data_IF_790160033138
#
_entry.id   IF_790160033138
#
_cell.length_a   1.000
_cell.length_b   1.000
_cell.length_c   1.000
_cell.angle_alpha   90.00
_cell.angle_beta   90.00
_cell.angle_gamma   90.00
#
_symmetry.space_group_name_H-M   'P 1'
#
loop_
_entity.id
_entity.type
_entity.pdbx_description
1 polymer ?
#
# COMPACT_ATOMS: atom_id res chain seq x y z
N UNK A 1 41.17 40.58 30.72
CA UNK A 1 41.34 39.14 30.81
C UNK A 1 41.10 38.54 29.20
N UNK A 2 42.23 38.10 28.63
CA UNK A 2 42.25 37.73 27.29
C UNK A 2 43.28 36.11 27.61
N UNK A 3 42.69 35.29 26.58
CA UNK A 3 43.38 33.69 26.70
C UNK A 3 42.15 33.08 25.58
N UNK A 4 42.62 31.82 24.94
CA UNK A 4 44.12 31.61 24.15
C UNK A 4 43.09 30.81 23.29
N UNK A 5 44.42 30.83 22.27
CA UNK A 5 43.84 29.92 20.70
C UNK A 5 45.18 28.82 21.01
N UNK A 6 45.00 27.88 20.83
CA UNK A 6 46.29 26.52 20.49
C UNK A 6 45.67 25.90 19.49
N UNK A 7 46.22 25.86 18.41
CA UNK A 7 46.42 25.49 17.10
C UNK A 7 47.24 23.76 17.41
N UNK A 8 46.89 22.68 17.15
CA UNK A 8 48.46 21.68 16.78
C UNK A 8 48.72 21.34 15.52
N UNK A 9 49.92 20.43 15.62
CA UNK A 9 50.43 20.56 14.05
C UNK A 9 50.65 18.98 13.62
N UNK A 10 50.46 18.37 12.46
CA UNK A 10 50.86 17.58 12.17
C UNK A 10 52.27 16.96 12.56
N UNK A 11 52.98 15.73 11.78
CA UNK A 11 53.08 15.40 10.47
C UNK A 11 53.03 14.02 9.82
N UNK A 12 53.16 13.91 8.60
CA UNK A 12 54.03 12.61 7.62
C UNK A 12 54.16 11.73 7.80
N UNK A 13 54.26 10.76 6.68
CA UNK A 13 54.80 9.74 6.31
C UNK A 13 54.43 8.41 6.39
N UNK A 14 54.67 7.41 5.38
CA UNK A 14 54.97 7.14 4.01
C UNK A 14 54.92 6.49 2.75
N UNK A 15 55.36 6.17 1.35
CA UNK A 15 54.57 5.33 0.69
C UNK A 15 55.52 3.96 0.92
N UNK A 16 55.11 2.24 0.59
CA UNK A 16 55.38 1.44 -0.31
C UNK A 16 54.47 0.66 -0.61
N UNK A 17 54.43 0.56 -2.08
CA UNK A 17 53.68 -0.64 -2.49
C UNK A 17 54.58 -1.75 -2.77
N UNK A 18 53.00 -3.20 -3.03
CA UNK A 18 54.06 -4.56 -4.10
C UNK A 18 52.83 -4.71 -4.71
N UNK A 19 52.62 -5.08 -5.87
CA UNK A 19 51.44 -5.99 -6.30
C UNK A 19 52.12 -7.36 -6.48
N UNK A 20 51.24 -8.60 -5.92
CA UNK A 20 51.34 -9.63 -6.83
C UNK A 20 50.10 -10.89 -6.59
N UNK A 21 49.23 -11.17 -7.50
CA UNK A 21 49.22 -12.26 -7.82
C UNK A 21 47.80 -13.07 -6.86
N UNK A 22 46.64 -12.67 -6.86
CA UNK A 22 45.58 -13.66 -7.61
C UNK A 22 45.16 -15.14 -7.00
N UNK A 23 43.91 -14.97 -6.32
CA UNK A 23 43.02 -16.36 -6.00
C UNK A 23 42.04 -16.35 -6.08
N UNK A 24 40.43 -16.84 -6.92
CA UNK A 24 39.65 -16.88 -7.35
C UNK A 24 38.67 -16.18 -6.17
N UNK A 25 37.77 -15.40 -6.22
CA UNK A 25 36.61 -15.30 -5.99
C UNK A 25 35.71 -16.48 -5.67
N UNK A 26 35.28 -16.69 -4.67
CA UNK A 26 34.52 -18.05 -3.92
C UNK A 26 33.65 -17.38 -3.63
N UNK A 27 32.77 -16.63 -3.76
CA UNK A 27 31.76 -15.46 -3.02
C UNK A 27 31.10 -16.46 -2.33
N UNK A 28 31.37 -16.87 -0.94
CA UNK A 28 30.41 -17.99 0.15
C UNK A 28 29.52 -16.81 0.51
N UNK A 29 28.03 -17.17 0.30
CA UNK A 29 26.83 -17.05 0.09
C UNK A 29 26.72 -17.27 1.68
N UNK A 30 26.64 -16.09 2.82
CA UNK A 30 26.09 -16.28 4.14
C UNK A 30 25.02 -17.35 3.84
N UNK A 31 25.02 -18.45 4.35
CA UNK A 31 23.72 -19.25 4.46
C UNK A 31 22.61 -18.76 4.92
N UNK A 32 21.85 -18.38 4.48
CA UNK A 32 20.36 -17.72 4.93
C UNK A 32 19.81 -18.87 6.09
N UNK A 33 20.05 -18.65 7.03
CA UNK A 33 19.16 -19.55 8.03
C UNK A 33 17.54 -19.54 7.84
N UNK A 34 17.37 -21.18 7.00
CA UNK A 34 16.23 -21.44 6.56
C UNK A 34 15.24 -21.55 7.62
N UNK A 35 15.17 -21.53 9.12
CA UNK A 35 14.69 -21.43 10.14
C UNK A 35 13.90 -20.38 10.94
N UNK A 36 14.19 -19.11 10.08
CA UNK A 36 12.82 -18.42 9.87
C UNK A 36 11.49 -19.18 9.67
N UNK A 37 10.70 -19.27 10.73
CA UNK A 37 9.65 -19.60 10.46
C UNK A 37 8.73 -19.25 9.54
N UNK A 38 8.62 -19.76 8.06
CA UNK A 38 7.82 -19.49 6.78
C UNK A 38 6.41 -19.42 7.63
N UNK A 39 6.44 -17.60 7.66
CA UNK A 39 5.01 -17.19 7.68
C UNK A 39 4.69 -17.57 6.81
N UNK A 40 2.93 -18.03 6.70
CA UNK A 40 2.26 -18.79 5.75
C UNK A 40 2.01 -17.08 4.69
N UNK A 41 2.56 -16.87 4.11
CA UNK A 41 2.69 -15.61 3.43
C UNK A 41 1.96 -15.54 2.06
N UNK A 42 1.29 -15.06 1.77
CA UNK A 42 0.18 -15.33 0.26
C UNK A 42 1.14 -15.24 -0.82
N UNK A 43 1.28 -15.70 -1.96
CA UNK A 43 2.31 -14.66 -2.63
C UNK A 43 1.66 -14.33 -3.42
N UNK A 44 0.38 -14.36 -3.85
CA UNK A 44 -0.09 -13.03 -4.84
C UNK A 44 -0.04 -11.55 -4.02
N UNK A 45 -0.17 -11.80 -2.60
CA UNK A 45 -0.19 -10.47 -2.02
C UNK A 45 1.27 -9.63 -2.03
N UNK A 46 2.19 -11.16 -1.97
CA UNK A 46 3.48 -10.55 -1.38
C UNK A 46 4.21 -9.68 -3.51
N UNK A 47 3.87 -10.51 -4.51
CA UNK A 47 3.48 -9.85 -5.66
C UNK A 47 3.23 -8.90 -6.27
N UNK A 48 1.67 -8.74 -5.15
CA UNK A 48 1.65 -7.36 -5.60
C UNK A 48 2.24 -6.03 -4.39
N UNK A 49 2.44 -6.07 -3.80
CA UNK A 49 3.12 -5.51 -2.77
C UNK A 49 4.70 -5.01 -2.97
N UNK A 50 5.23 -6.33 -3.75
CA UNK A 50 6.45 -5.66 -4.50
C UNK A 50 6.54 -5.07 -5.87
N UNK A 51 5.43 -4.68 -6.17
CA UNK A 51 4.60 -3.62 -7.21
C UNK A 51 4.96 -4.53 -8.45
N UNK A 52 4.78 -6.00 -9.03
CA UNK A 52 4.94 -6.51 -9.47
C UNK A 52 3.33 -6.45 -10.51
N UNK A 53 2.15 -6.28 -9.88
CA UNK A 53 0.78 -6.84 -10.23
C UNK A 53 -0.03 -5.71 -9.48
N UNK A 54 -1.29 -5.64 -9.50
CA UNK A 54 -1.90 -5.00 -8.87
C UNK A 54 -2.49 -5.68 -7.63
N UNK A 55 -3.16 -5.25 -7.01
CA UNK A 55 -3.48 -5.87 -5.64
C UNK A 55 -5.14 -7.04 -6.04
N UNK A 56 -5.63 -8.24 -5.61
CA UNK A 56 -6.70 -8.94 -6.16
C UNK A 56 -7.68 -7.99 -5.85
N UNK A 57 -8.88 -7.83 -7.13
CA UNK A 57 -10.00 -7.58 -6.66
C UNK A 57 -10.79 -8.19 -6.21
N UNK A 58 -11.44 -8.56 -4.91
CA UNK A 58 -12.31 -8.89 -4.44
C UNK A 58 -13.80 -8.55 -4.15
N UNK A 59 -14.97 -9.01 -4.37
CA UNK A 59 -15.89 -8.18 -4.42
C UNK A 59 -16.61 -8.72 -3.17
N UNK A 60 -15.98 -7.93 -2.09
CA UNK A 60 -16.27 -8.48 -0.53
C UNK A 60 -17.77 -7.52 -0.69
N UNK A 61 -18.50 -6.45 -1.61
CA UNK A 61 -19.74 -6.13 -1.32
C UNK A 61 -20.81 -7.11 -1.04
N UNK A 62 -20.73 -8.10 -2.30
CA UNK A 62 -21.61 -9.22 -1.98
C UNK A 62 -21.56 -9.71 -1.14
N UNK A 63 -20.46 -10.03 -0.51
CA UNK A 63 -19.79 -10.87 0.59
C UNK A 63 -20.50 -10.51 1.86
N UNK A 64 -20.65 -8.87 1.97
CA UNK A 64 -20.76 -8.24 3.02
C UNK A 64 -22.65 -8.20 2.92
N UNK A 65 -22.88 -7.74 1.90
CA UNK A 65 -24.51 -7.48 1.72
C UNK A 65 -25.21 -8.81 2.16
N UNK A 66 -24.53 -10.33 1.89
CA UNK A 66 -25.46 -11.47 2.66
C UNK A 66 -24.21 -12.82 2.71
N UNK A 67 -24.05 -12.39 4.16
CA UNK A 67 -22.98 -13.23 4.74
C UNK A 67 -23.16 -14.83 5.08
N UNK A 68 -24.68 -14.80 5.15
CA UNK A 68 -24.94 -16.40 5.24
C UNK A 68 -25.20 -17.10 3.98
N UNK A 69 -25.49 -16.44 2.77
CA UNK A 69 -25.45 -17.31 1.78
C UNK A 69 -23.83 -17.36 1.04
N UNK A 70 -22.68 -17.32 1.94
CA UNK A 70 -21.61 -17.36 1.01
C UNK A 70 -21.31 -18.42 2.75
N UNK A 71 -21.33 -18.20 3.66
CA UNK A 71 -21.61 -19.08 4.80
C UNK A 71 -21.89 -20.78 4.45
N UNK A 72 -23.51 -20.75 4.18
CA UNK A 72 -23.80 -21.87 3.48
C UNK A 72 -23.20 -22.40 2.34
N UNK A 73 -22.92 -21.83 1.37
CA UNK A 73 -21.35 -21.82 0.10
C UNK A 73 -20.26 -22.65 0.83
N UNK A 74 -19.64 -22.23 1.77
CA UNK A 74 -18.40 -22.79 2.27
C UNK A 74 -18.91 -24.14 3.30
N UNK A 75 -19.77 -23.92 3.91
CA UNK A 75 -20.18 -24.98 4.69
C UNK A 75 -20.49 -26.11 3.53
N UNK A 76 -21.03 -25.86 2.52
CA UNK A 76 -21.28 -26.92 1.15
C UNK A 76 -19.62 -27.76 0.58
N UNK A 77 -19.27 -26.83 0.26
CA UNK A 77 -17.62 -27.38 -0.05
C UNK A 77 -16.69 -27.81 0.87
N UNK A 78 -17.15 -27.68 2.22
CA UNK A 78 -16.29 -28.36 3.20
C UNK A 78 -14.40 -27.79 3.28
N UNK A 79 -14.34 -26.88 2.95
CA UNK A 79 -12.96 -26.09 2.29
C UNK A 79 -11.64 -26.24 3.56
N UNK A 80 -10.79 -25.21 3.77
CA UNK A 80 -9.89 -24.64 5.04
C UNK A 80 -10.21 -23.95 5.42
N UNK A 81 -11.98 -22.91 5.29
CA UNK A 81 -12.46 -21.86 5.91
C UNK A 81 -13.61 -22.52 6.19
N UNK A 82 -14.17 -22.26 7.61
CA UNK A 82 -15.33 -22.35 7.89
C UNK A 82 -15.93 -21.35 7.65
N UNK A 83 -17.58 -21.38 7.96
CA UNK A 83 -18.35 -20.52 8.05
C UNK A 83 -18.15 -19.00 9.69
N UNK A 84 -17.43 -19.87 10.61
CA UNK A 84 -16.90 -19.38 11.60
C UNK A 84 -16.50 -18.49 11.43
N UNK A 85 -15.40 -17.97 10.22
CA UNK A 85 -13.98 -17.66 10.24
C UNK A 85 -14.66 -16.31 9.49
N UNK A 86 -16.09 -16.47 8.31
CA UNK A 86 -16.36 -15.28 7.76
C UNK A 86 -16.36 -14.11 8.51
N UNK A 87 -17.39 -13.94 9.94
CA UNK A 87 -17.30 -12.82 10.62
C UNK A 87 -15.87 -11.94 10.64
N UNK A 88 -14.74 -12.71 10.97
CA UNK A 88 -13.58 -11.98 10.87
C UNK A 88 -12.94 -11.60 9.98
N UNK A 89 -13.15 -11.93 8.49
CA UNK A 89 -12.65 -11.45 7.32
C UNK A 89 -13.28 -10.34 7.35
N UNK A 90 -14.39 -10.39 7.72
CA UNK A 90 -15.80 -9.24 7.12
C UNK A 90 -15.26 -8.32 8.06
N UNK A 91 -15.09 -8.23 9.43
CA UNK A 91 -15.04 -7.08 10.28
C UNK A 91 -13.49 -6.65 9.95
N UNK A 92 -12.15 -7.67 9.51
CA UNK A 92 -11.08 -6.91 8.98
C UNK A 92 -11.20 -5.45 7.78
N UNK A 93 -12.23 -6.44 6.90
CA UNK A 93 -12.20 -5.32 5.97
C UNK A 93 -13.22 -4.26 5.98
N UNK A 94 -13.81 -3.88 6.77
CA UNK A 94 -14.61 -2.93 7.26
C UNK A 94 -13.77 -2.09 8.05
N UNK A 95 -13.01 -2.82 9.00
CA UNK A 95 -11.80 -2.09 9.66
C UNK A 95 -10.76 -1.02 8.42
N UNK A 96 -10.04 -1.74 7.68
CA UNK A 96 -9.40 -1.49 6.55
C UNK A 96 -10.22 -0.20 6.05
N UNK A 97 -11.26 -0.38 5.51
CA UNK A 97 -12.00 0.97 4.35
C UNK A 97 -12.25 1.64 5.69
N UNK A 98 -12.49 1.50 6.91
CA UNK A 98 -12.69 3.05 7.64
C UNK A 98 -11.24 3.82 8.00
N UNK A 99 -10.04 2.92 8.27
CA UNK A 99 -8.70 3.39 7.99
C UNK A 99 -8.50 4.14 7.28
N UNK A 100 -8.71 3.42 5.94
CA UNK A 100 -8.81 4.20 4.79
C UNK A 100 -9.29 5.78 4.86
N UNK A 101 -10.48 5.90 4.82
CA UNK A 101 -11.25 6.71 4.99
C UNK A 101 -10.93 7.87 5.95
N UNK A 102 -10.38 7.25 7.10
CA UNK A 102 -9.76 8.11 8.25
C UNK A 102 -8.27 8.84 7.49
N UNK A 103 -7.34 8.30 6.75
CA UNK A 103 -6.36 8.51 6.47
C UNK A 103 -6.60 9.53 5.30
N UNK A 104 -7.69 9.35 4.26
CA UNK A 104 -8.05 10.21 2.96
C UNK A 104 -8.43 11.47 3.82
N UNK A 105 -8.96 11.57 5.08
CA UNK A 105 -9.61 12.60 5.35
C UNK A 105 -8.79 13.44 6.21
N UNK A 106 -7.80 13.30 6.77
CA UNK A 106 -6.25 13.16 7.53
C UNK A 106 -5.36 14.36 6.41
N UNK A 107 -5.14 13.20 5.12
CA UNK A 107 -4.68 13.76 4.16
C UNK A 107 -5.38 14.97 3.51
N UNK A 108 -6.72 14.82 3.25
CA UNK A 108 -7.40 16.15 2.97
C UNK A 108 -7.23 17.27 3.80
N UNK A 109 -7.02 17.08 5.09
CA UNK A 109 -6.77 18.26 5.94
C UNK A 109 -5.87 18.64 6.12
N UNK A 110 -4.69 17.75 5.71
CA UNK A 110 -3.04 18.04 5.36
C UNK A 110 -2.94 19.15 4.03
N UNK A 111 -3.47 18.82 3.24
CA UNK A 111 -3.28 19.41 1.78
C UNK A 111 -3.96 20.89 2.35
N UNK A 112 -5.30 21.12 2.45
CA UNK A 112 -6.00 22.53 3.08
C UNK A 112 -5.12 22.90 3.94
N UNK A 113 -4.71 22.75 4.88
CA UNK A 113 -3.63 23.00 6.00
C UNK A 113 -2.30 23.85 5.14
N UNK A 114 -1.89 23.01 4.46
CA UNK A 114 -0.57 23.55 3.39
C UNK A 114 -1.02 25.22 2.48
N UNK A 115 -1.96 24.96 1.96
CA UNK A 115 -2.92 25.35 0.86
C UNK A 115 -3.27 26.72 1.73
N UNK A 116 -3.54 26.41 2.69
CA UNK A 116 -3.62 27.79 4.04
C UNK A 116 -2.56 28.58 4.76
N UNK A 117 -1.48 27.91 4.22
CA UNK A 117 -0.39 27.89 4.94
C UNK A 117 0.68 29.23 3.61
N UNK A 118 0.19 28.72 2.33
CA UNK A 118 0.94 28.98 1.04
C UNK A 118 -0.46 30.57 0.65
N UNK A 119 -1.09 30.67 1.33
CA UNK A 119 -2.19 31.46 1.15
C UNK A 119 -1.48 33.01 1.63
N UNK A 120 -0.90 32.44 3.06
CA UNK A 120 -0.81 33.50 4.01
C UNK A 120 1.17 33.57 3.59
N UNK A 121 1.46 32.91 3.71
CA UNK A 121 2.82 33.52 2.70
C UNK A 121 2.88 34.20 1.51
N UNK A 122 1.89 34.09 0.68
CA UNK A 122 2.03 34.36 -0.69
C UNK A 122 0.50 35.14 -0.97
N UNK A 123 0.42 35.80 -0.37
CA UNK A 123 -1.44 36.59 -0.66
C UNK A 123 -1.55 37.26 -2.32
N UNK A 124 -1.67 36.61 -3.17
CA UNK A 124 -1.93 37.08 -3.96
C UNK A 124 -0.67 37.16 -5.82
N UNK A 125 0.00 35.72 -5.77
CA UNK A 125 0.80 35.41 -6.68
C UNK A 125 -0.16 34.69 -7.60
N UNK A 126 -1.48 35.02 -7.83
CA UNK A 126 -2.66 34.52 -9.56
C UNK A 126 -1.75 36.26 -10.05
N UNK A 127 -1.36 35.65 -10.80
CA UNK A 127 -1.25 36.23 -12.58
C UNK A 127 -1.05 37.95 -12.61
N UNK A 128 -0.08 38.28 -12.61
CA UNK A 128 0.79 39.49 -13.04
C UNK A 128 2.01 39.30 -13.24
N UNK A 129 2.35 39.01 -14.51
CA UNK A 129 3.75 39.52 -15.13
C UNK A 129 4.10 40.50 -15.65
N UNK A 130 4.29 41.56 -14.67
CA UNK A 130 4.14 43.01 -15.55
C UNK A 130 5.86 43.62 -16.03
N UNK A 131 5.67 43.60 -17.46
CA UNK A 131 6.66 43.63 -18.23
C UNK A 131 7.58 44.67 -17.50
N UNK A 132 8.75 44.30 -18.24
CA UNK A 132 10.34 45.24 -17.46
C UNK A 132 10.17 46.44 -18.21
N UNK A 133 10.27 47.98 -17.63
CA UNK A 133 10.82 48.63 -17.82
C UNK A 133 11.91 48.91 -16.77
N UNK A 134 13.23 49.12 -17.29
CA UNK A 134 14.30 49.22 -16.75
C UNK A 134 15.55 49.03 -15.98
N UNK A 135 16.57 48.57 -16.79
CA UNK A 135 17.55 48.04 -16.31
C UNK A 135 18.37 48.22 -15.26
N UNK A 136 18.39 49.47 -14.94
CA UNK A 136 19.26 49.94 -13.84
C UNK A 136 18.11 50.61 -12.03
N UNK A 137 17.08 49.93 -12.65
CA UNK A 137 16.33 49.57 -11.17
C UNK A 137 16.29 48.27 -10.61
N UNK A 138 16.65 47.57 -11.35
CA UNK A 138 16.90 46.23 -10.87
C UNK A 138 17.85 45.62 -9.71
N UNK A 139 18.69 46.46 -9.65
CA UNK A 139 19.74 45.76 -8.76
C UNK A 139 18.88 46.51 -7.07
N UNK A 140 18.85 48.01 -7.00
CA UNK A 140 18.47 48.43 -5.68
C UNK A 140 17.07 47.71 -5.43
N UNK A 141 16.09 47.23 -6.83
CA UNK A 141 14.55 46.70 -6.42
C UNK A 141 14.62 45.44 -5.96
N UNK A 142 16.24 44.54 -5.98
CA UNK A 142 16.01 43.07 -5.86
C UNK A 142 17.09 43.41 -4.99
N UNK A 143 17.27 44.31 -4.05
CA UNK A 143 18.05 44.64 -2.97
C UNK A 143 16.88 44.59 -1.93
N UNK A 144 16.04 45.52 -2.37
CA UNK A 144 14.77 45.98 -1.83
C UNK A 144 13.76 44.74 -1.74
N UNK A 145 13.57 44.41 -2.53
CA UNK A 145 12.83 42.84 -2.37
C UNK A 145 13.05 41.79 -1.95
N UNK A 146 14.39 41.47 -1.94
CA UNK A 146 14.99 40.27 -0.78
C UNK A 146 14.64 41.17 0.30
N UNK A 147 14.88 42.09 1.23
CA UNK A 147 14.74 42.77 2.16
C UNK A 147 13.90 42.77 2.67
N UNK A 148 12.39 43.06 1.85
CA UNK A 148 10.90 43.43 2.18
C UNK A 148 10.53 41.94 2.57
N UNK A 149 10.98 41.30 1.88
CA UNK A 149 10.52 39.38 1.85
C UNK A 149 10.89 38.86 2.90
N UNK A 150 12.23 39.24 3.68
CA UNK A 150 12.38 38.70 4.50
C UNK A 150 11.63 39.01 5.44
N UNK A 151 11.47 40.54 5.88
CA UNK A 151 10.87 41.05 6.74
C UNK A 151 9.28 41.17 6.59
N UNK A 152 9.01 40.36 5.97
CA UNK A 152 7.40 40.14 5.81
C UNK A 152 7.49 38.46 6.09
N UNK A 153 8.27 37.65 5.98
CA UNK A 153 8.29 36.49 6.50
C UNK A 153 9.13 36.45 7.92
N UNK A 154 9.57 37.46 8.56
CA UNK A 154 9.35 37.24 9.71
C UNK A 154 8.42 37.75 10.55
N UNK A 155 7.62 38.58 9.94
CA UNK A 155 6.41 39.10 10.81
C UNK A 155 5.35 37.94 10.42
N UNK A 156 5.44 36.67 9.18
CA UNK A 156 4.46 35.65 9.03
C UNK A 156 4.72 34.52 10.06
N UNK A 157 6.12 34.78 10.87
CA UNK A 157 6.51 33.57 11.49
C UNK A 157 5.84 34.36 12.68
N UNK A 158 5.88 35.34 13.32
CA UNK A 158 4.88 35.64 14.55
C UNK A 158 3.53 35.80 14.50
N UNK A 159 2.63 35.54 13.08
CA UNK A 159 1.60 35.71 12.68
C UNK A 159 0.50 34.37 14.31
N UNK A 160 -0.24 34.79 14.64
CA UNK A 160 -0.91 33.24 15.71
C UNK A 160 -1.12 32.31 14.56
N UNK A 161 -2.05 33.05 13.48
CA UNK A 161 -2.78 32.04 12.38
C UNK A 161 -1.39 31.09 11.70
N UNK A 162 -0.85 31.61 11.26
CA UNK A 162 0.81 30.72 10.83
C UNK A 162 1.19 29.79 11.75
N UNK A 163 1.13 29.79 12.89
CA UNK A 163 1.51 29.41 14.22
C UNK A 163 0.88 28.22 14.49
N UNK A 164 -0.85 28.68 14.70
CA UNK A 164 -1.97 27.94 14.70
C UNK A 164 -2.14 26.57 13.45
N UNK A 165 -2.00 27.25 12.27
CA UNK A 165 -1.69 25.57 10.76
C UNK A 165 -0.63 25.50 11.01
N UNK A 166 0.79 25.53 11.62
CA UNK A 166 2.00 24.77 11.86
C UNK A 166 1.92 23.66 12.98
N UNK A 167 1.68 24.42 13.90
CA UNK A 167 0.92 22.97 14.43
C UNK A 167 0.12 22.18 14.79
N UNK A 168 -1.18 22.26 13.75
CA UNK A 168 -2.22 21.41 13.20
C UNK A 168 -1.56 20.17 11.85
N UNK A 169 -0.59 20.92 10.70
CA UNK A 169 0.46 20.31 10.45
C UNK A 169 1.24 19.43 11.17
N UNK A 170 1.75 20.00 12.30
CA UNK A 170 2.78 18.36 12.94
C UNK A 170 1.71 17.66 13.23
N UNK A 171 0.34 18.01 13.94
CA UNK A 171 -0.20 17.01 14.43
C UNK A 171 -0.89 16.18 13.58
N UNK A 172 -0.84 16.48 12.46
CA UNK A 172 -1.91 15.57 11.26
C UNK A 172 -1.25 14.76 10.61
N UNK A 173 0.36 15.08 10.85
CA UNK A 173 1.61 14.36 10.27
C UNK A 173 2.21 13.07 11.67
N UNK A 174 1.64 13.59 12.95
CA UNK A 174 2.05 12.81 14.12
C UNK A 174 0.84 11.88 14.20
N UNK A 175 -0.35 11.79 14.02
CA UNK A 175 -1.29 10.99 13.62
C UNK A 175 -1.38 10.13 12.62
N UNK A 176 -0.76 10.63 11.26
CA UNK A 176 -0.94 10.03 9.92
C UNK A 176 0.48 8.40 10.39
N UNK A 177 1.33 9.30 10.77
CA UNK A 177 2.69 8.45 10.62
C UNK A 177 2.23 7.28 11.70
N UNK A 178 1.76 6.30 12.23
CA UNK A 178 1.22 5.19 12.75
C UNK A 178 0.02 4.51 11.88
N UNK A 179 -0.75 5.39 11.38
CA UNK A 179 -1.89 5.00 10.63
C UNK A 179 -1.50 3.71 9.50
N UNK A 180 -0.65 4.69 8.17
CA UNK A 180 0.05 4.04 7.57
C UNK A 180 0.53 2.64 7.61
N UNK A 181 1.64 1.77 8.35
CA UNK A 181 1.67 1.09 8.99
C UNK A 181 0.84 0.38 9.51
N UNK A 182 -0.23 0.43 10.20
CA UNK A 182 -1.38 -0.02 10.59
C UNK A 182 -2.33 -0.46 9.51
N UNK A 183 -2.58 0.67 8.46
CA UNK A 183 -2.87 0.19 6.99
C UNK A 183 -2.57 -1.13 6.55
N UNK A 184 -1.04 -0.96 5.94
CA UNK A 184 -0.25 -2.20 5.15
C UNK A 184 -0.58 -3.47 6.25
N UNK A 185 -0.67 -3.15 7.73
CA UNK A 185 -0.92 -4.17 7.91
C UNK A 185 -2.49 -5.06 9.00
N UNK A 186 -3.53 -4.80 8.15
CA UNK A 186 -4.58 -4.55 8.17
C UNK A 186 -5.01 -5.61 7.03
N UNK A 187 -4.02 -4.39 6.03
CA UNK A 187 -4.17 -4.95 4.18
C UNK A 187 -3.37 -6.40 4.04
N UNK A 188 -2.47 -6.84 4.96
CA UNK A 188 -1.72 -8.19 4.74
C UNK A 188 -2.37 -8.96 5.21
N UNK A 189 -3.25 -8.87 6.66
CA UNK A 189 -4.25 -9.55 7.41
C UNK A 189 -5.36 -10.42 6.85
N UNK A 190 -5.85 -9.23 6.07
CA UNK A 190 -7.37 -9.28 5.21
C UNK A 190 -6.57 -10.12 3.70
N UNK A 191 -5.89 -9.99 3.20
CA UNK A 191 -5.55 -10.84 1.81
C UNK A 191 -4.90 -12.03 1.94
N UNK A 192 -4.65 -12.38 3.35
CA UNK A 192 -3.92 -13.45 3.87
C UNK A 192 -5.12 -14.70 4.07
N UNK A 193 -6.38 -14.15 4.33
CA UNK A 193 -7.57 -14.56 4.74
C UNK A 193 -7.89 -15.02 3.38
N UNK A 194 -8.59 -13.52 2.90
CA UNK A 194 -9.50 -13.20 1.77
C UNK A 194 -9.27 -14.42 0.95
N UNK A 195 -8.38 -14.10 0.24
CA UNK A 195 -7.37 -15.01 -0.86
C UNK A 195 -8.13 -16.58 -0.81
N UNK A 196 -8.34 -17.18 0.49
CA UNK A 196 -8.49 -18.64 0.56
C UNK A 196 -9.72 -18.74 0.48
N UNK A 197 -10.32 -17.53 0.32
CA UNK A 197 -12.17 -17.86 0.15
C UNK A 197 -12.47 -18.12 -1.58
N UNK A 198 -13.39 -19.46 -1.42
CA UNK A 198 -13.58 -20.33 -2.42
C UNK A 198 -14.53 -19.47 -3.44
N UNK A 199 -14.85 -19.60 -4.85
CA UNK A 199 -15.15 -18.72 -5.32
C UNK A 199 -16.93 -19.15 -5.46
N UNK A 200 -17.99 -17.95 -6.15
CA UNK A 200 -18.90 -18.55 -5.61
C UNK A 200 -19.21 -19.53 -6.22
N UNK A 201 -20.33 -20.46 -6.06
CA UNK A 201 -21.29 -21.99 -6.81
C UNK A 201 -21.99 -21.60 -7.28
N UNK A 202 -22.74 -21.76 -8.61
CA UNK A 202 -23.27 -22.05 -9.51
C UNK A 202 -24.14 -22.61 -8.91
N UNK A 203 -25.39 -22.09 -8.99
CA UNK A 203 -27.25 -22.32 -8.53
C UNK A 203 -27.38 -24.10 -8.75
N UNK A 204 -26.76 -24.58 -9.81
CA UNK A 204 -27.09 -26.09 -10.16
C UNK A 204 -26.38 -27.02 -9.93
N UNK A 205 -25.33 -26.66 -9.14
CA UNK A 205 -24.18 -27.55 -8.50
C UNK A 205 -24.85 -27.46 -7.18
N UNK A 206 -25.32 -26.52 -6.77
CA UNK A 206 -26.55 -26.50 -5.20
C UNK A 206 -27.36 -27.53 -5.83
N UNK A 207 -28.47 -27.55 -6.46
CA UNK A 207 -29.16 -28.75 -6.75
C UNK A 207 -29.36 -30.21 -6.77
N UNK A 208 -27.66 -30.28 -7.51
CA UNK A 208 -27.60 -32.27 -7.93
C UNK A 208 -27.20 -32.19 -6.60
N UNK A 209 -26.51 -31.36 -5.36
CA UNK A 209 -26.26 -31.99 -3.96
C UNK A 209 -27.07 -32.60 -3.44
N UNK A 210 -28.14 -31.37 -3.54
CA UNK A 210 -29.72 -31.62 -2.49
C UNK A 210 -29.88 -32.76 -3.20
N UNK A 211 -30.30 -32.94 -4.76
CA UNK A 211 -31.73 -34.10 -5.57
C UNK A 211 -30.18 -35.43 -4.95
N UNK A 212 -29.27 -35.23 -3.71
CA UNK A 212 -28.71 -36.65 -3.65
C UNK A 212 -28.78 -37.14 -2.37
N UNK A 213 -29.96 -35.58 -1.74
CA UNK A 213 -29.95 -36.28 -0.40
C UNK A 213 -31.88 -36.16 0.31
N UNK A 214 -32.14 -36.65 -0.83
CA UNK A 214 -33.77 -36.96 -0.69
C UNK A 214 -33.77 -38.63 -0.95
N UNK A 215 -33.49 -39.17 0.50
CA UNK A 215 -34.25 -40.97 0.20
C UNK A 215 -35.60 -41.20 -0.04
N UNK A 216 -36.29 -40.58 -0.74
CA UNK A 216 -37.78 -40.54 -0.80
C UNK A 216 -38.92 -40.83 -2.12
N UNK A 217 -37.77 -41.86 -3.19
CA UNK A 217 -38.63 -42.26 -3.80
C UNK A 217 -38.26 -43.16 -4.60
N UNK A 218 -38.71 -44.52 -4.86
CA UNK A 218 -37.90 -45.41 -5.87
C UNK A 218 -38.70 -45.78 -7.01
N UNK A 219 -37.95 -45.13 -8.26
CA UNK A 219 -37.93 -46.09 -9.17
C UNK A 219 -37.12 -45.38 -10.46
N UNK A 220 -35.75 -45.45 -10.94
CA UNK A 220 -35.97 -45.65 -12.28
C UNK A 220 -34.02 -46.64 -11.82
N UNK A 221 -33.94 -47.43 -12.66
CA UNK A 221 -32.93 -48.61 -13.07
C UNK A 221 -32.06 -47.88 -13.86
N UNK A 222 -30.94 -47.02 -13.40
CA UNK A 222 -29.49 -46.97 -14.41
C UNK A 222 -28.33 -47.61 -14.20
N UNK A 223 -28.47 -48.69 -15.24
CA UNK A 223 -27.31 -49.68 -15.04
C UNK A 223 -26.15 -49.55 -14.37
N UNK A 224 -25.05 -50.39 -13.60
CA UNK A 224 -24.12 -50.24 -13.58
C UNK A 224 -23.42 -50.20 -14.28
N UNK A 225 -22.55 -49.44 -15.10
CA UNK A 225 -21.55 -49.67 -16.31
C UNK A 225 -21.24 -48.67 -16.37
N UNK A 226 -20.23 -47.40 -15.82
CA UNK A 226 -19.66 -46.45 -16.11
C UNK A 226 -19.09 -46.26 -15.23
N UNK A 227 -18.12 -47.03 -14.28
CA UNK A 227 -16.61 -46.48 -14.17
C UNK A 227 -16.24 -46.67 -15.22
N UNK A 228 -15.39 -45.20 -15.52
CA UNK A 228 -14.18 -44.61 -16.04
C UNK A 228 -14.24 -43.12 -16.20
N UNK A 229 -13.35 -42.75 -15.78
CA UNK A 229 -12.44 -41.66 -16.08
C UNK A 229 -13.40 -40.21 -16.12
N UNK A 230 -13.10 -39.31 -14.49
CA UNK A 230 -13.13 -38.45 -14.90
C UNK A 230 -11.49 -38.02 -13.89
N UNK A 231 -10.49 -38.45 -14.04
CA UNK A 231 -8.95 -37.81 -13.27
C UNK A 231 -9.29 -36.30 -12.89
N UNK A 232 -8.50 -36.04 -11.56
CA UNK A 232 -9.06 -34.19 -11.59
C UNK A 232 -8.03 -33.71 -12.72
N UNK A 233 -8.46 -33.12 -13.50
CA UNK A 233 -7.96 -32.21 -14.09
C UNK A 233 -7.62 -31.35 -13.26
N UNK A 234 -6.36 -30.45 -13.30
CA UNK A 234 -5.89 -29.74 -12.62
C UNK A 234 -6.68 -27.87 -13.00
N UNK A 235 -7.13 -27.44 -12.27
CA UNK A 235 -7.42 -26.00 -12.81
C UNK A 235 -6.29 -25.12 -12.94
N UNK A 236 -6.43 -25.24 -14.62
CA UNK A 236 -6.21 -23.53 -14.72
C UNK A 236 -6.39 -22.26 -14.36
N UNK A 237 -5.39 -21.62 -14.52
CA UNK A 237 -5.61 -20.00 -13.44
C UNK A 237 -6.86 -19.20 -14.03
N UNK A 238 -7.99 -18.79 -12.91
CA UNK A 238 -8.70 -17.83 -13.65
C UNK A 238 -7.72 -16.78 -13.55
N UNK A 239 -7.00 -16.38 -14.78
CA UNK A 239 -6.26 -15.21 -15.16
C UNK A 239 -6.88 -14.71 -16.08
N UNK A 240 -8.00 -14.36 -16.15
CA UNK A 240 -8.30 -13.20 -17.92
C UNK A 240 -7.15 -12.37 -17.85
N UNK A 241 -6.09 -12.46 -18.79
CA UNK A 241 -5.56 -11.91 -19.52
C UNK A 241 -6.17 -11.00 -20.39
N UNK A 242 -6.93 -9.75 -20.13
CA UNK A 242 -7.67 -8.57 -20.84
C UNK A 242 -6.70 -8.70 -22.60
N UNK A 243 -6.84 -9.26 -23.51
CA UNK A 243 -5.98 -9.01 -24.76
C UNK A 243 -5.35 -6.89 -24.97
N UNK A 244 -4.62 -7.07 -24.72
CA UNK A 244 -3.87 -5.71 -25.03
C UNK A 244 -3.86 -5.63 -26.45
N UNK A 245 -4.49 -5.35 -27.85
CA UNK A 245 -4.37 -4.80 -28.79
C UNK A 245 -3.78 -3.76 -28.68
N UNK A 246 -2.21 -3.86 -29.23
CA UNK A 246 -1.17 -2.56 -29.26
C UNK A 246 -0.31 -2.93 -30.51
N UNK A 247 -0.94 -2.04 -31.42
CA UNK A 247 -0.18 -2.11 -32.73
C UNK A 247 0.73 -1.76 -32.31
N UNK A 248 2.74 -2.13 -32.68
CA UNK A 248 3.85 -1.38 -33.21
C UNK A 248 3.79 -0.05 -33.23
N UNK A 249 5.10 0.93 -32.90
CA UNK A 249 5.76 1.00 -33.67
C UNK A 249 7.28 0.32 -34.02
#
# INVERSE_FOLDING_TARGET
MAASMARFVGPFLARRGLRARGRCVGAQNPRRSFAAEKRVRNLLYEHAREGYSELPSLDMESVCACPEATARALELRKGELRPADLPAIISTWQELRQLREQIRSLEGEKKAVTEAVRALVNPGRGSSYLTVVGVITVVLRCCLVTLQVNQDNDQVQKDPRYQGLRARGREIRKQLTPLYPRETQLEEEFYQQALRLPNQTHPDTVKAIGAARDPGHPSSRFSSDTLLFLQPVGDESQARVLRVVGDKP
#
